data_IF_140848250934
#
_entry.id   IF_140848250934
#
_cell.length_a   1.000
_cell.length_b   1.000
_cell.length_c   1.000
_cell.angle_alpha   90.00
_cell.angle_beta   90.00
_cell.angle_gamma   90.00
#
_symmetry.space_group_name_H-M   'P 1'
#
loop_
_entity.id
_entity.type
_entity.pdbx_description
1 polymer ?
#
# COMPACT_ATOMS: atom_id res chain seq x y z
N UNK A 1 -18.02 -20.82 15.06
CA UNK A 1 -17.99 -19.49 15.66
C UNK A 1 -19.10 -19.40 17.02
N UNK A 2 -18.50 -19.36 18.14
CA UNK A 2 -18.99 -19.00 19.37
C UNK A 2 -19.50 -17.33 19.61
N UNK A 3 -19.56 -17.33 21.38
CA UNK A 3 -18.97 -16.25 22.16
C UNK A 3 -18.29 -15.57 22.20
N UNK A 4 -16.89 -16.46 22.37
CA UNK A 4 -15.64 -15.64 22.12
C UNK A 4 -15.15 -15.40 21.07
N UNK A 5 -16.00 -15.78 19.69
CA UNK A 5 -15.26 -15.44 18.70
C UNK A 5 -15.48 -13.52 18.82
N UNK A 6 -17.40 -13.56 18.97
CA UNK A 6 -17.82 -12.18 18.68
C UNK A 6 -17.13 -11.41 19.64
N UNK A 7 -17.05 -11.44 20.60
CA UNK A 7 -16.02 -10.74 21.88
C UNK A 7 -14.90 -10.54 21.68
N UNK A 8 -13.85 -11.49 21.17
CA UNK A 8 -12.62 -11.08 20.94
C UNK A 8 -12.73 -10.01 19.78
N UNK A 9 -13.46 -10.13 18.46
CA UNK A 9 -14.31 -9.13 17.10
C UNK A 9 -14.16 -7.72 18.19
N UNK A 10 -15.05 -7.82 19.17
CA UNK A 10 -15.39 -6.45 19.46
C UNK A 10 -14.64 -5.72 20.18
N UNK A 11 -13.68 -6.30 20.74
CA UNK A 11 -12.50 -5.95 21.05
C UNK A 11 -11.48 -5.57 20.31
N UNK A 12 -11.43 -6.24 19.76
CA UNK A 12 -9.87 -6.01 18.62
C UNK A 12 -9.44 -4.69 18.48
N UNK A 13 -9.87 -3.89 18.68
CA UNK A 13 -9.76 -2.52 18.26
C UNK A 13 -8.41 -1.92 18.98
N UNK A 14 -8.25 -2.36 20.70
CA UNK A 14 -8.02 -2.02 21.70
C UNK A 14 -6.36 -2.31 21.16
N UNK A 15 -5.82 -3.68 20.62
CA UNK A 15 -4.52 -4.26 20.50
C UNK A 15 -4.23 -2.92 18.98
N UNK A 16 -4.94 -3.08 18.08
CA UNK A 16 -4.40 -1.91 16.89
C UNK A 16 -4.51 -0.47 17.53
N UNK A 17 -5.08 0.02 18.58
CA UNK A 17 -4.83 1.36 19.46
C UNK A 17 -3.78 1.24 19.88
N UNK A 18 -3.35 0.16 20.73
CA UNK A 18 -1.95 0.22 21.29
C UNK A 18 -0.88 0.38 20.23
N UNK A 19 -0.86 -0.88 19.55
CA UNK A 19 0.19 -0.94 18.24
C UNK A 19 0.28 0.41 18.03
N UNK A 20 -0.94 1.59 17.55
CA UNK A 20 -0.80 2.58 17.19
C UNK A 20 0.14 3.81 18.37
N UNK A 21 -0.52 3.61 19.26
CA UNK A 21 0.07 4.80 20.01
C UNK A 21 1.37 3.85 20.07
N UNK A 22 1.75 3.09 20.62
CA UNK A 22 3.42 2.88 20.62
C UNK A 22 4.07 3.32 19.60
N UNK A 23 3.65 3.15 17.97
CA UNK A 23 4.23 3.53 17.26
C UNK A 23 4.59 5.24 17.37
N UNK A 24 3.51 6.12 17.73
CA UNK A 24 2.99 7.08 17.41
C UNK A 24 3.96 8.17 18.34
N UNK A 25 4.28 6.89 19.52
CA UNK A 25 5.38 7.72 20.64
C UNK A 25 6.75 7.58 20.26
N UNK A 26 6.60 6.40 19.23
CA UNK A 26 8.46 5.87 19.09
C UNK A 26 9.03 4.88 20.16
N UNK A 27 8.32 4.16 20.60
CA UNK A 27 8.15 3.60 21.59
C UNK A 27 9.72 2.12 21.17
N UNK A 28 9.19 1.62 20.09
CA UNK A 28 10.19 0.66 19.72
C UNK A 28 11.63 1.07 19.35
N UNK A 29 11.68 2.25 18.55
CA UNK A 29 13.31 2.75 17.90
C UNK A 29 13.73 3.57 19.92
N UNK A 30 13.20 3.85 20.56
CA UNK A 30 13.46 4.31 22.08
C UNK A 30 14.49 3.36 22.31
N UNK A 31 13.20 2.18 22.80
CA UNK A 31 14.00 0.69 23.66
C UNK A 31 15.26 0.81 22.66
N UNK A 32 14.97 0.44 21.37
CA UNK A 32 16.50 -0.14 20.72
C UNK A 32 16.81 -1.66 21.12
N UNK A 33 18.32 -1.96 20.94
CA UNK A 33 18.98 -3.23 20.50
C UNK A 33 19.30 -3.55 22.33
N UNK A 34 19.55 -2.69 23.46
CA UNK A 34 20.14 -2.88 24.54
C UNK A 34 19.34 -3.36 25.63
N UNK A 35 17.70 -2.97 24.95
CA UNK A 35 16.25 -3.11 26.51
C UNK A 35 16.35 -1.92 27.27
N UNK A 36 15.41 -1.48 28.08
CA UNK A 36 15.48 -0.25 28.82
C UNK A 36 14.50 -0.77 29.85
N UNK A 37 14.73 -0.26 31.18
CA UNK A 37 13.65 -0.03 32.15
C UNK A 37 12.42 0.61 32.09
N UNK A 38 11.52 1.08 33.05
CA UNK A 38 10.02 1.40 32.78
C UNK A 38 10.56 3.27 32.72
N UNK A 39 10.95 3.09 33.71
CA UNK A 39 11.79 4.51 34.44
C UNK A 39 12.76 5.58 32.71
N UNK A 40 13.48 4.76 32.65
CA UNK A 40 14.41 4.84 31.53
C UNK A 40 13.49 5.36 30.11
N UNK A 41 12.77 4.63 29.67
CA UNK A 41 12.07 5.06 28.72
C UNK A 41 10.53 5.97 29.14
N UNK A 42 9.79 6.19 30.48
CA UNK A 42 9.17 7.31 30.31
C UNK A 42 10.37 8.48 30.47
N UNK A 43 11.44 8.90 30.90
CA UNK A 43 12.07 9.69 30.81
C UNK A 43 12.69 10.14 29.67
N UNK A 44 13.20 9.09 28.15
CA UNK A 44 13.37 9.74 27.21
C UNK A 44 12.13 9.95 26.29
N UNK A 45 10.71 9.09 26.61
CA UNK A 45 9.59 9.47 25.67
C UNK A 45 8.98 10.82 26.31
N UNK A 46 9.62 11.28 27.39
CA UNK A 46 8.65 12.45 28.14
C UNK A 46 7.11 12.15 28.57
N UNK A 47 6.71 11.01 28.76
CA UNK A 47 5.93 10.45 29.55
C UNK A 47 5.73 9.94 30.76
N UNK A 48 4.65 9.77 31.31
CA UNK A 48 4.30 9.68 32.72
C UNK A 48 4.61 7.88 32.84
N UNK A 49 5.19 7.54 33.90
CA UNK A 49 6.06 6.65 34.35
C UNK A 49 5.30 5.36 34.59
N UNK A 50 3.56 5.51 35.31
CA UNK A 50 3.12 4.51 34.91
C UNK A 50 2.36 4.09 34.06
N UNK A 51 2.08 5.25 33.38
CA UNK A 51 1.35 4.95 32.18
C UNK A 51 2.47 4.39 30.84
N UNK A 52 3.57 4.60 30.73
CA UNK A 52 5.10 3.86 30.19
C UNK A 52 4.70 2.12 30.43
N UNK A 53 4.90 2.14 31.77
CA UNK A 53 5.00 0.37 32.34
C UNK A 53 3.62 -0.07 31.96
N UNK A 54 2.53 0.49 31.93
CA UNK A 54 1.13 0.34 31.38
C UNK A 54 1.05 -0.22 29.86
N UNK A 55 1.56 0.46 28.82
CA UNK A 55 1.86 0.07 27.70
C UNK A 55 2.91 -1.00 27.33
N UNK A 56 4.29 -0.52 28.13
CA UNK A 56 5.16 -1.50 27.72
C UNK A 56 4.65 -3.07 27.86
N UNK A 57 4.27 -3.34 29.49
CA UNK A 57 3.52 -4.64 29.26
C UNK A 57 2.69 -5.21 28.47
N UNK A 58 1.55 -4.43 28.29
CA UNK A 58 0.67 -4.38 27.24
C UNK A 58 1.70 -5.26 25.71
N UNK A 59 2.40 -4.41 25.63
CA UNK A 59 3.14 -4.67 24.14
C UNK A 59 3.97 -5.92 24.33
N UNK A 60 4.45 -6.24 25.62
CA UNK A 60 4.93 -7.59 25.99
C UNK A 60 4.08 -8.73 25.86
N UNK A 61 2.76 -8.74 26.02
CA UNK A 61 1.82 -9.63 26.37
C UNK A 61 0.96 -9.61 24.76
N UNK A 62 1.10 -8.58 23.85
CA UNK A 62 1.01 -8.54 22.41
C UNK A 62 2.20 -9.82 21.62
N UNK A 63 3.18 -9.83 22.32
CA UNK A 63 4.37 -10.48 21.70
C UNK A 63 5.38 -9.23 20.93
N UNK A 64 5.19 -7.98 21.20
CA UNK A 64 6.20 -7.34 20.13
C UNK A 64 6.91 -6.58 21.34
N UNK A 65 7.24 -7.19 22.48
CA UNK A 65 8.71 -6.80 23.20
C UNK A 65 8.71 -8.13 23.85
N UNK A 66 10.09 -8.30 24.18
CA UNK A 66 10.19 -9.29 25.56
C UNK A 66 10.56 -9.00 26.71
N UNK A 67 10.14 -8.89 27.73
CA UNK A 67 10.84 -8.49 29.18
C UNK A 67 11.44 -9.57 30.15
N UNK A 68 12.79 -9.42 30.82
CA UNK A 68 13.65 -10.10 31.18
C UNK A 68 13.99 -9.32 32.57
N UNK A 69 13.71 -9.21 33.62
CA UNK A 69 14.02 -8.85 35.15
C UNK A 69 13.24 -7.86 34.74
N UNK A 70 13.77 -6.50 35.07
CA UNK A 70 12.49 -5.36 34.51
C UNK A 70 13.02 -4.54 33.60
N UNK A 71 13.77 -5.14 32.56
CA UNK A 71 14.17 -4.30 31.50
C UNK A 71 13.09 -5.03 30.44
N UNK A 72 12.49 -4.56 29.37
CA UNK A 72 12.01 -4.58 28.08
C UNK A 72 12.76 -4.08 26.76
N UNK A 73 13.13 -5.51 25.77
CA UNK A 73 13.66 -5.91 25.12
C UNK A 73 12.71 -5.65 23.72
N UNK A 74 13.45 -5.15 22.41
CA UNK A 74 12.74 -5.87 20.95
C UNK A 74 13.00 -7.28 21.25
N UNK A 75 11.93 -7.96 20.10
CA UNK A 75 12.18 -9.18 19.71
C UNK A 75 12.16 -9.18 18.22
N UNK A 76 12.41 -10.46 17.33
CA UNK A 76 12.68 -10.26 16.09
C UNK A 76 12.17 -9.69 15.11
N UNK A 77 10.50 -9.77 15.75
CA UNK A 77 9.60 -9.18 14.98
C UNK A 77 9.94 -7.35 14.90
N UNK A 78 10.06 -7.03 16.42
CA UNK A 78 10.03 -5.69 16.15
C UNK A 78 11.13 -5.03 15.49
N UNK A 79 12.37 -6.00 16.02
CA UNK A 79 13.66 -5.56 15.38
C UNK A 79 13.18 -5.41 13.51
N UNK A 80 12.56 -6.01 13.28
CA UNK A 80 12.55 -6.28 11.56
C UNK A 80 11.47 -5.44 10.86
N UNK A 81 10.60 -5.03 11.69
CA UNK A 81 8.97 -4.47 11.22
C UNK A 81 8.87 -3.41 11.77
N UNK A 82 9.83 -2.68 12.86
CA UNK A 82 9.10 -1.99 14.00
C UNK A 82 10.30 -1.01 13.80
N UNK A 83 11.88 -1.14 14.15
CA UNK A 83 12.62 0.03 14.23
C UNK A 83 12.56 0.81 13.05
N UNK A 84 12.99 2.31 12.59
CA UNK A 84 12.96 3.38 11.79
C UNK A 84 13.95 3.20 11.04
N UNK A 85 15.15 1.71 11.58
CA UNK A 85 16.34 1.82 10.48
C UNK A 85 16.30 0.23 9.97
N UNK A 86 15.39 0.13 10.16
CA UNK A 86 15.44 -1.58 9.01
C UNK A 86 14.49 -1.20 7.80
N UNK A 87 15.02 -1.79 6.99
CA UNK A 87 14.91 -1.77 5.14
C UNK A 87 13.09 -2.23 5.56
N UNK A 88 12.84 -3.19 5.98
CA UNK A 88 11.74 -3.70 6.40
C UNK A 88 10.41 -2.83 7.07
N UNK A 89 11.18 -1.92 7.21
CA UNK A 89 10.35 -0.88 8.68
C UNK A 89 9.31 -1.08 7.85
N UNK A 90 7.81 -1.33 9.16
CA UNK A 90 6.25 -1.43 8.41
C UNK A 90 5.45 0.03 9.35
N UNK A 91 6.17 0.78 10.33
CA UNK A 91 5.68 1.71 10.98
C UNK A 91 4.96 2.76 10.86
N UNK A 92 5.77 3.11 9.31
CA UNK A 92 4.85 4.22 8.77
C UNK A 92 3.68 4.02 7.99
N UNK A 93 3.56 2.58 7.58
CA UNK A 93 1.92 2.32 7.55
C UNK A 93 1.20 1.94 8.70
N UNK A 94 1.66 1.84 9.82
CA UNK A 94 0.68 2.22 11.12
C UNK A 94 0.58 3.32 11.27
N UNK A 95 1.56 4.30 11.50
CA UNK A 95 1.15 5.73 11.61
C UNK A 95 0.12 6.20 10.60
N UNK A 96 0.07 5.45 9.22
CA UNK A 96 -1.12 5.81 8.36
C UNK A 96 -2.24 5.97 8.66
N UNK A 97 -2.23 3.96 9.09
CA UNK A 97 -3.58 3.59 9.61
C UNK A 97 -3.85 4.09 10.78
N UNK A 98 -3.25 4.50 12.08
CA UNK A 98 -3.63 5.68 13.32
C UNK A 98 -4.13 6.73 12.68
N UNK A 99 -3.51 7.18 11.19
CA UNK A 99 -3.98 8.68 11.43
C UNK A 99 -5.17 8.78 10.76
N UNK A 100 -5.63 7.32 10.35
CA UNK A 100 -7.26 7.06 9.37
C UNK A 100 -8.47 6.65 10.73
N UNK A 101 -8.00 6.69 12.17
CA UNK A 101 -8.85 6.57 13.22
C UNK A 101 -10.37 6.84 12.98
N UNK A 102 -10.02 8.84 12.92
CA UNK A 102 -11.52 9.44 12.86
C UNK A 102 -12.09 9.24 11.66
N UNK A 103 -11.80 8.88 10.21
CA UNK A 103 -12.55 8.28 8.64
C UNK A 103 -13.51 7.40 9.30
N UNK A 104 -12.88 6.51 10.26
CA UNK A 104 -13.55 4.81 10.31
C UNK A 104 -14.55 5.42 11.24
N UNK A 105 -14.41 6.58 12.78
CA UNK A 105 -15.62 7.04 12.72
C UNK A 105 -17.07 7.30 12.33
N UNK A 106 -16.24 7.87 10.92
CA UNK A 106 -17.42 8.17 9.93
C UNK A 106 -18.18 6.76 9.12
N UNK A 107 -17.88 5.45 9.68
CA UNK A 107 -18.15 4.60 9.14
C UNK A 107 -20.04 4.30 8.49
N UNK A 108 -21.07 4.87 9.85
CA UNK A 108 -21.96 4.42 10.22
C UNK A 108 -22.90 5.54 9.22
N UNK A 109 -22.31 6.79 8.95
CA UNK A 109 -22.64 8.08 8.05
C UNK A 109 -22.28 7.47 7.03
N UNK A 110 -21.24 6.93 6.83
CA UNK A 110 -21.20 6.34 5.47
C UNK A 110 -22.36 5.48 4.67
N UNK A 111 -22.38 5.04 5.30
CA UNK A 111 -23.17 3.57 5.06
C UNK A 111 -25.04 3.64 4.52
N UNK A 112 -25.00 4.90 5.61
CA UNK A 112 -26.43 5.87 5.47
C UNK A 112 -26.30 6.36 4.08
N UNK A 113 -24.99 6.84 3.88
CA UNK A 113 -25.19 8.26 2.32
C UNK A 113 -25.21 7.72 1.35
N UNK A 114 -23.95 6.73 1.03
CA UNK A 114 -23.11 6.52 0.49
C UNK A 114 -22.37 7.20 -0.35
N UNK A 115 -22.04 8.11 0.80
CA UNK A 115 -20.54 9.28 0.61
C UNK A 115 -19.65 9.06 1.57
N UNK A 116 -18.44 9.09 0.96
CA UNK A 116 -16.99 9.36 1.79
C UNK A 116 -17.08 9.98 2.68
N UNK A 117 -16.56 9.47 4.24
CA UNK A 117 -16.13 10.53 5.24
C UNK A 117 -15.36 11.65 5.15
N UNK A 118 -14.07 11.13 3.52
CA UNK A 118 -13.01 12.01 4.24
C UNK A 118 -13.39 12.60 2.42
N UNK A 119 -12.53 14.01 1.70
CA UNK A 119 -12.67 13.86 0.73
C UNK A 119 -11.81 13.12 -0.39
N UNK A 120 -12.24 12.37 -1.59
CA UNK A 120 -11.62 11.61 -2.47
C UNK A 120 -9.99 12.44 -3.17
N UNK A 121 -9.62 12.83 -2.50
CA UNK A 121 -8.38 13.55 -3.52
C UNK A 121 -7.06 13.03 -3.31
N UNK A 122 -6.97 11.62 -2.80
CA UNK A 122 -5.68 11.03 -2.92
C UNK A 122 -4.58 11.41 -2.11
N UNK A 123 -5.27 12.03 -1.08
CA UNK A 123 -4.24 12.96 0.06
C UNK A 123 -3.27 14.27 -0.63
N UNK A 124 -3.82 15.06 -1.84
CA UNK A 124 -3.30 15.94 -2.54
C UNK A 124 -3.45 17.29 -1.53
N UNK A 125 -4.64 17.74 -0.68
CA UNK A 125 -5.03 18.43 -0.58
C UNK A 125 -3.79 19.08 0.46
N UNK A 126 -2.88 18.07 1.05
CA UNK A 126 -2.64 18.35 1.91
C UNK A 126 -1.11 17.82 2.09
N UNK A 127 0.30 18.28 2.10
CA UNK A 127 1.74 17.53 1.66
C UNK A 127 2.09 16.73 3.10
N UNK A 128 1.52 16.94 4.08
CA UNK A 128 1.86 16.10 5.26
C UNK A 128 1.32 14.66 5.09
N UNK A 129 0.30 14.80 4.89
CA UNK A 129 -0.56 13.88 4.79
C UNK A 129 -0.36 13.35 2.71
N UNK A 130 0.01 13.67 1.91
CA UNK A 130 0.51 13.01 0.88
C UNK A 130 1.31 12.64 1.37
N UNK A 131 2.62 13.28 1.80
CA UNK A 131 3.94 12.60 2.58
C UNK A 131 3.54 10.81 2.92
N UNK A 132 2.78 11.46 4.23
CA UNK A 132 2.30 10.00 5.39
C UNK A 132 1.70 8.90 4.28
N UNK A 133 0.78 9.09 3.35
CA UNK A 133 0.35 8.10 2.67
C UNK A 133 1.11 7.46 1.48
N UNK A 134 2.01 8.29 0.48
CA UNK A 134 3.20 7.42 -0.59
C UNK A 134 4.31 6.94 0.82
N UNK A 135 4.62 7.20 1.73
CA UNK A 135 5.62 6.67 2.17
C UNK A 135 5.31 5.31 3.10
N UNK A 136 3.64 5.36 3.74
CA UNK A 136 3.49 4.32 4.08
C UNK A 136 3.31 3.25 3.14
N UNK A 137 2.90 3.21 1.86
CA UNK A 137 2.76 2.69 1.00
C UNK A 137 3.93 2.06 0.18
N UNK A 138 5.26 2.71 0.65
CA UNK A 138 6.41 2.14 0.37
C UNK A 138 6.87 1.30 0.93
N UNK A 139 6.45 1.57 2.59
CA UNK A 139 7.07 0.25 4.07
C UNK A 139 5.96 -0.42 3.59
N UNK A 140 4.66 -0.58 3.37
CA UNK A 140 3.96 -1.94 2.79
C UNK A 140 4.60 -2.26 2.08
N UNK A 141 4.81 -2.04 0.83
CA UNK A 141 5.21 -2.57 -0.36
C UNK A 141 6.90 -3.40 0.24
N UNK A 142 7.77 -2.96 1.14
CA UNK A 142 8.86 -2.88 1.26
C UNK A 142 9.20 -4.28 1.98
N UNK A 143 7.89 -3.98 3.27
CA UNK A 143 7.78 -5.14 4.13
C UNK A 143 7.53 -6.12 3.76
N UNK A 144 6.64 -6.36 2.96
CA UNK A 144 5.93 -7.34 2.29
C UNK A 144 6.91 -8.36 0.94
N UNK A 145 7.92 -7.47 0.56
CA UNK A 145 8.73 -7.77 -0.28
C UNK A 145 7.90 -7.80 -2.05
N UNK A 146 7.21 -7.33 -2.12
CA UNK A 146 5.83 -7.31 -3.43
C UNK A 146 6.55 -7.33 -4.26
N UNK A 147 7.92 -5.90 -4.50
CA UNK A 147 8.26 -5.30 -5.81
C UNK A 147 9.46 -6.11 -6.12
N UNK A 148 10.49 -6.36 -5.06
CA UNK A 148 11.03 -7.62 -5.63
C UNK A 148 10.94 -9.08 -6.10
N UNK A 149 9.44 -9.60 -5.64
CA UNK A 149 8.90 -10.34 -5.96
C UNK A 149 8.80 -10.42 -7.20
N UNK A 150 7.88 -9.46 -7.65
CA UNK A 150 7.26 -8.92 -9.14
C UNK A 150 8.53 -9.07 -9.99
N UNK A 151 9.24 -7.95 -9.44
CA UNK A 151 11.05 -7.93 -10.74
C UNK A 151 11.67 -8.71 -10.85
N UNK A 152 11.23 -10.01 -10.07
CA UNK A 152 11.90 -11.41 -10.46
C UNK A 152 11.09 -12.73 -11.46
N UNK A 153 9.39 -12.42 -10.99
CA UNK A 153 8.86 -12.77 -11.71
C UNK A 153 8.05 -12.79 -12.42
N UNK A 154 7.41 -11.22 -12.91
CA UNK A 154 7.55 -10.51 -14.43
C UNK A 154 8.42 -10.97 -15.89
N UNK A 155 7.45 -11.92 -16.60
CA UNK A 155 8.42 -11.82 -17.74
C UNK A 155 8.81 -10.45 -18.51
N UNK A 156 10.01 -10.15 -18.68
CA UNK A 156 10.07 -9.19 -18.98
C UNK A 156 11.21 -9.02 -20.73
N UNK A 157 11.18 -10.55 -20.48
CA UNK A 157 12.19 -10.72 -22.34
C UNK A 157 11.38 -9.69 -23.41
N UNK A 158 12.12 -9.36 -24.26
CA UNK A 158 11.64 -8.11 -25.72
C UNK A 158 10.74 -6.73 -24.78
N UNK A 159 11.02 -7.04 -23.69
CA UNK A 159 10.23 -5.37 -23.23
C UNK A 159 11.14 -4.49 -23.70
N UNK A 160 11.13 -3.04 -23.96
CA UNK A 160 12.30 -1.87 -23.55
C UNK A 160 11.61 -0.62 -23.28
N UNK A 161 10.13 -0.77 -23.06
CA UNK A 161 9.82 0.54 -22.28
C UNK A 161 8.53 -0.05 -21.22
N UNK A 162 8.44 0.72 -19.98
CA UNK A 162 7.55 0.34 -19.43
C UNK A 162 7.21 1.94 -18.52
N UNK A 163 5.93 1.81 -18.36
CA UNK A 163 5.43 2.85 -17.70
C UNK A 163 4.52 2.51 -16.35
N UNK A 164 4.69 3.06 -15.23
CA UNK A 164 4.24 2.54 -14.20
C UNK A 164 3.00 3.86 -13.59
N UNK A 165 1.71 3.65 -14.00
CA UNK A 165 0.32 4.43 -13.73
C UNK A 165 0.19 4.62 -12.16
N UNK A 166 0.51 5.70 -11.51
CA UNK A 166 -0.07 5.87 -10.23
C UNK A 166 0.91 5.20 -9.44
N UNK A 167 2.16 5.20 -9.69
CA UNK A 167 3.26 4.42 -9.19
C UNK A 167 3.50 4.84 -7.95
N UNK A 168 2.77 6.33 -7.15
CA UNK A 168 3.14 6.78 -5.77
C UNK A 168 4.66 6.66 -5.24
N UNK A 169 5.53 5.94 -4.62
CA UNK A 169 6.80 6.02 -4.28
C UNK A 169 7.45 5.76 -5.44
N UNK A 170 7.34 4.81 -6.08
CA UNK A 170 8.26 4.12 -7.17
C UNK A 170 9.09 3.02 -6.81
N UNK A 171 8.26 2.36 -5.64
CA UNK A 171 8.72 1.25 -5.36
C UNK A 171 9.05 0.00 -6.00
N UNK A 172 8.13 -0.03 -6.85
CA UNK A 172 8.32 -1.57 -8.16
C UNK A 172 9.11 -1.09 -9.15
N UNK A 173 9.17 0.47 -9.63
CA UNK A 173 9.93 0.84 -10.78
C UNK A 173 11.20 0.52 -10.22
N UNK A 174 12.19 0.66 -8.87
CA UNK A 174 13.16 1.13 -8.65
C UNK A 174 13.47 -0.66 -8.70
N UNK A 175 12.50 -1.53 -8.08
CA UNK A 175 12.80 -2.83 -7.87
C UNK A 175 13.33 -3.69 -9.53
N UNK A 176 12.19 -3.05 -10.64
CA UNK A 176 12.26 -3.69 -11.66
C UNK A 176 13.46 -3.08 -12.03
N UNK A 177 13.34 -1.87 -12.03
CA UNK A 177 14.94 -1.35 -12.98
C UNK A 177 16.22 -1.59 -12.33
N UNK A 178 16.14 -2.33 -11.01
CA UNK A 178 17.54 -2.65 -10.63
C UNK A 178 17.67 -4.54 -10.96
N UNK A 179 16.87 -4.54 -11.27
CA UNK A 179 16.72 -6.31 -12.14
C UNK A 179 16.72 -6.43 -13.57
N UNK A 180 15.93 -5.30 -14.18
CA UNK A 180 16.26 -5.11 -16.00
C UNK A 180 16.65 -3.94 -16.09
N UNK A 181 17.80 -3.15 -16.07
CA UNK A 181 18.62 -2.17 -16.42
C UNK A 181 18.28 -1.70 -17.38
N UNK A 182 17.96 -2.64 -18.48
CA UNK A 182 17.97 -2.15 -19.56
C UNK A 182 16.79 -1.48 -20.48
N UNK A 183 15.36 -1.73 -19.55
CA UNK A 183 14.10 -1.35 -19.60
C UNK A 183 14.10 0.43 -19.43
N UNK A 184 13.42 1.01 -20.63
CA UNK A 184 13.20 2.61 -19.84
C UNK A 184 12.56 2.60 -19.55
N UNK A 185 12.21 2.83 -18.11
CA UNK A 185 10.79 3.32 -16.71
C UNK A 185 10.26 4.30 -16.46
N UNK A 186 9.36 4.95 -17.17
CA UNK A 186 8.80 6.16 -16.81
C UNK A 186 7.44 6.05 -15.94
N UNK A 187 7.18 7.08 -14.92
CA UNK A 187 6.14 7.05 -13.86
C UNK A 187 5.28 7.91 -14.23
N UNK A 188 3.95 7.74 -14.77
CA UNK A 188 2.75 8.83 -14.54
C UNK A 188 2.49 9.02 -13.24
N UNK A 189 1.98 10.15 -12.76
CA UNK A 189 1.63 10.29 -11.03
C UNK A 189 1.04 11.64 -11.09
N UNK A 190 0.40 11.46 -9.82
CA UNK A 190 -0.07 13.11 -9.95
C UNK A 190 1.68 14.57 -8.93
N UNK A 191 1.56 15.48 -9.65
CA UNK A 191 2.47 16.36 -8.99
C UNK A 191 3.24 15.92 -7.61
N UNK A 192 2.06 16.30 -6.48
CA UNK A 192 2.28 16.15 -5.19
C UNK A 192 3.07 14.77 -5.01
N UNK A 193 2.77 13.60 -5.64
CA UNK A 193 2.76 12.04 -5.36
C UNK A 193 4.33 12.29 -5.85
N UNK A 194 4.91 12.59 -7.18
CA UNK A 194 6.05 12.75 -8.02
C UNK A 194 7.33 13.75 -7.40
N UNK A 195 6.93 14.58 -6.32
CA UNK A 195 7.90 15.19 -5.61
C UNK A 195 8.56 14.31 -4.32
N UNK A 196 7.56 13.58 -4.12
CA UNK A 196 7.92 12.54 -2.67
C UNK A 196 8.61 10.92 -3.68
N UNK A 197 7.98 10.71 -4.64
CA UNK A 197 8.99 10.02 -5.62
C UNK A 197 10.43 10.23 -6.26
N UNK A 198 10.57 11.28 -6.36
CA UNK A 198 11.75 12.35 -6.48
C UNK A 198 12.73 11.97 -5.39
N UNK A 199 12.80 11.76 -4.34
CA UNK A 199 13.25 11.89 -3.04
C UNK A 199 13.23 10.69 -2.87
N UNK A 200 12.63 9.18 -3.15
CA UNK A 200 12.98 8.00 -3.15
C UNK A 200 13.73 7.63 -3.85
N UNK A 201 13.37 7.92 -4.89
CA UNK A 201 14.31 7.79 -6.31
C UNK A 201 16.31 8.34 -6.50
N UNK A 202 16.42 9.58 -5.58
CA UNK A 202 17.40 9.87 -5.28
C UNK A 202 17.95 9.37 -4.01
N UNK A 203 16.92 8.89 -3.04
CA UNK A 203 17.98 8.12 -1.87
C UNK A 203 18.86 6.31 -2.44
N UNK A 204 17.73 6.03 -3.67
CA UNK A 204 18.14 4.58 -3.93
C UNK A 204 18.95 4.90 -5.19
N UNK A 205 19.27 6.32 -5.30
CA UNK A 205 20.50 6.52 -6.45
C UNK A 205 20.04 6.42 -7.75
N UNK A 206 19.14 6.04 -8.15
CA UNK A 206 18.73 6.22 -9.75
C UNK A 206 17.66 7.08 -10.36
N UNK A 207 17.56 8.44 -9.38
CA UNK A 207 16.63 9.04 -10.14
C UNK A 207 17.10 9.77 -11.68
N UNK A 208 18.06 9.81 -11.86
CA UNK A 208 18.24 9.79 -13.77
C UNK A 208 17.88 8.70 -14.24
N UNK A 209 17.64 7.57 -13.96
CA UNK A 209 17.44 6.48 -14.81
C UNK A 209 15.67 6.41 -14.92
N UNK A 210 15.15 6.94 -14.46
CA UNK A 210 13.43 6.66 -14.31
C UNK A 210 12.93 8.48 -14.60
N UNK A 211 11.76 8.53 -15.94
CA UNK A 211 11.44 9.47 -15.95
C UNK A 211 9.99 9.86 -14.96
N UNK A 212 9.68 10.74 -14.70
CA UNK A 212 8.60 10.95 -13.87
C UNK A 212 8.28 12.51 -14.89
N UNK A 213 6.58 12.21 -15.48
CA UNK A 213 6.00 12.57 -16.18
C UNK A 213 4.12 12.56 -14.85
N UNK A 214 4.42 13.91 -15.19
CA UNK A 214 3.05 14.57 -14.29
C UNK A 214 1.44 14.41 -14.58
N UNK A 215 0.52 14.23 -14.39
CA UNK A 215 -0.81 13.95 -15.10
C UNK A 215 -1.66 13.58 -13.76
N UNK A 216 -3.17 13.70 -14.13
CA UNK A 216 -3.95 13.30 -13.58
C UNK A 216 -4.82 11.91 -14.68
N UNK A 217 -4.48 10.64 -14.42
CA UNK A 217 -4.42 9.51 -15.30
C UNK A 217 -6.47 9.57 -15.60
N UNK A 218 -7.33 10.17 -14.55
CA UNK A 218 -8.93 10.33 -14.15
C UNK A 218 -8.77 11.74 -15.55
N UNK A 219 -8.04 12.37 -16.21
CA UNK A 219 -8.30 14.20 -16.39
C UNK A 219 -7.62 13.61 -17.67
N UNK A 220 -6.15 13.55 -17.46
CA UNK A 220 -5.10 13.81 -18.89
C UNK A 220 -5.13 12.48 -19.74
N UNK A 221 -4.54 12.92 -21.15
CA UNK A 221 -4.20 11.55 -21.65
C UNK A 221 -3.06 11.15 -21.11
N UNK A 222 -2.56 9.73 -21.44
CA UNK A 222 -1.65 9.09 -21.11
C UNK A 222 -0.50 9.15 -22.24
N UNK A 223 0.78 9.34 -21.73
CA UNK A 223 1.99 9.49 -22.66
C UNK A 223 1.89 7.48 -24.01
N UNK A 224 2.62 7.77 -24.90
CA UNK A 224 2.19 6.65 -25.89
C UNK A 224 3.83 5.89 -25.90
N UNK A 225 3.26 4.81 -26.11
CA UNK A 225 4.34 3.96 -26.92
C UNK A 225 5.18 3.10 -26.22
N UNK A 226 4.67 2.50 -25.10
CA UNK A 226 5.25 1.80 -24.18
C UNK A 226 4.48 0.24 -24.42
N UNK A 227 6.01 -0.86 -24.27
CA UNK A 227 5.50 -2.12 -24.47
C UNK A 227 4.98 -2.97 -22.90
N UNK A 228 5.05 -2.02 -22.00
CA UNK A 228 3.94 -2.40 -20.63
C UNK A 228 3.42 -1.26 -20.14
N UNK A 229 2.32 -1.31 -19.49
CA UNK A 229 1.90 -0.56 -18.69
C UNK A 229 1.82 -1.40 -17.32
N UNK A 230 2.01 -0.66 -16.25
CA UNK A 230 1.83 -1.43 -15.10
C UNK A 230 0.84 -0.35 -14.55
N UNK A 231 0.31 -1.45 -13.65
CA UNK A 231 -1.07 -0.41 -12.70
C UNK A 231 -1.31 -1.35 -11.38
N UNK A 232 -0.76 -0.81 -10.18
CA UNK A 232 -0.82 -1.68 -8.46
C UNK A 232 -1.24 -0.91 -7.95
N UNK A 233 -2.34 -1.48 -6.87
CA UNK A 233 -3.47 -0.65 -6.19
C UNK A 233 -3.81 0.59 -6.58
N UNK A 234 -4.68 0.20 -7.59
CA UNK A 234 -5.07 1.89 -8.55
C UNK A 234 -6.30 1.26 -8.73
N UNK A 235 -7.16 0.33 -9.22
CA UNK A 235 -8.58 0.27 -10.00
C UNK A 235 -9.81 0.03 -8.70
N UNK A 236 -8.76 0.00 -7.59
CA UNK A 236 -9.70 -0.32 -6.18
C UNK A 236 -9.96 1.59 -5.96
N UNK A 237 -9.32 2.33 -5.86
CA UNK A 237 -9.78 3.55 -5.74
C UNK A 237 -10.70 4.38 -6.79
N UNK A 238 -11.00 3.83 -7.91
CA UNK A 238 -11.88 4.06 -9.06
C UNK A 238 -13.27 3.72 -8.58
N UNK A 239 -14.64 4.10 -9.39
CA UNK A 239 -15.78 3.61 -9.70
C UNK A 239 -15.41 3.16 -11.47
N UNK A 240 -16.17 2.09 -11.60
CA UNK A 240 -16.64 1.24 -12.47
C UNK A 240 -16.03 1.85 -14.10
N UNK A 241 -16.82 3.37 -13.98
CA UNK A 241 -17.31 3.67 -15.45
C UNK A 241 -15.14 4.79 -15.65
N UNK A 242 -14.90 4.84 -14.55
CA UNK A 242 -13.29 5.29 -14.77
C UNK A 242 -12.21 4.59 -15.01
N UNK A 243 -12.82 3.23 -14.36
CA UNK A 243 -11.64 2.16 -14.56
C UNK A 243 -11.83 1.87 -16.28
N UNK A 244 -13.11 1.42 -16.64
CA UNK A 244 -13.32 1.28 -17.67
C UNK A 244 -12.48 2.47 -18.88
N UNK A 245 -12.69 3.52 -18.42
CA UNK A 245 -11.91 4.67 -19.59
C UNK A 245 -10.83 4.87 -19.41
N UNK A 246 -10.33 4.11 -18.02
CA UNK A 246 -8.73 4.07 -17.96
C UNK A 246 -8.13 2.85 -19.05
N UNK A 247 -8.83 1.80 -19.06
CA UNK A 247 -8.43 0.54 -19.76
C UNK A 247 -8.27 0.98 -20.83
N UNK A 248 -8.79 1.89 -21.81
CA UNK A 248 -9.54 2.05 -22.88
C UNK A 248 -7.89 3.37 -23.28
N UNK A 249 -7.74 3.98 -22.22
CA UNK A 249 -6.94 4.78 -22.45
C UNK A 249 -5.33 4.00 -22.18
N UNK A 250 -5.38 2.96 -21.93
CA UNK A 250 -3.77 2.21 -21.57
C UNK A 250 -3.71 1.64 -23.12
N UNK A 251 -4.88 0.56 -23.13
CA UNK A 251 -4.81 0.41 -24.45
C UNK A 251 -4.21 1.20 -25.61
N UNK A 252 -4.82 2.38 -25.91
CA UNK A 252 -4.24 3.51 -26.47
C UNK A 252 -2.76 3.66 -26.39
N UNK A 253 -2.06 3.84 -25.44
CA UNK A 253 -0.63 4.05 -25.41
C UNK A 253 0.18 2.90 -25.21
N UNK A 254 -0.08 1.52 -25.68
CA UNK A 254 0.36 0.55 -25.85
C UNK A 254 0.74 0.45 -27.18
N UNK A 255 2.28 0.56 -27.60
CA UNK A 255 2.67 -0.38 -28.72
C UNK A 255 1.73 -1.70 -29.10
N UNK A 256 1.58 -2.02 -30.30
CA UNK A 256 1.14 -3.22 -30.69
C UNK A 256 1.96 -4.44 -30.14
N UNK A 257 1.13 -5.57 -29.44
CA UNK A 257 1.81 -6.87 -28.86
C UNK A 257 2.05 -6.11 -27.73
N UNK A 258 1.69 -4.82 -27.57
CA UNK A 258 1.74 -4.50 -26.12
C UNK A 258 1.21 -5.21 -24.77
N UNK A 259 1.54 -5.07 -23.01
CA UNK A 259 0.35 -5.80 -22.75
C UNK A 259 0.19 -4.86 -21.48
N UNK A 260 -0.69 -5.24 -20.85
CA UNK A 260 -1.02 -4.53 -19.25
C UNK A 260 -1.11 -5.43 -18.36
N UNK A 261 -0.24 -5.00 -17.20
CA UNK A 261 -0.37 -5.58 -15.99
C UNK A 261 -1.03 -5.36 -14.71
N UNK A 262 -2.07 -5.39 -14.33
CA UNK A 262 -3.01 -5.06 -12.97
C UNK A 262 -2.65 -5.45 -12.00
N UNK A 263 -2.23 -5.31 -10.63
CA UNK A 263 -2.06 -6.07 -9.17
C UNK A 263 -2.46 -5.57 -8.67
N UNK A 264 -3.93 -5.87 -8.21
CA UNK A 264 -4.95 -5.25 -6.94
C UNK A 264 -4.98 -6.79 -6.05
N UNK A 265 -6.39 -5.98 -5.27
CA UNK A 265 -7.34 -7.22 -4.82
C UNK A 265 -8.10 -7.46 -5.55
N UNK A 266 -8.14 -8.78 -5.75
CA UNK A 266 -9.28 -9.16 -7.25
C UNK A 266 -10.27 -10.28 -6.09
N UNK A 267 -11.38 -10.07 -5.96
CA UNK A 267 -12.49 -10.78 -5.42
C UNK A 267 -12.81 -11.84 -6.29
N UNK A 268 -13.21 -13.11 -5.40
CA UNK A 268 -14.40 -13.38 -5.70
C UNK A 268 -15.74 -13.30 -6.79
N UNK A 269 -16.70 -14.20 -7.40
CA UNK A 269 -17.77 -13.81 -7.74
C UNK A 269 -18.51 -13.68 -6.62
N UNK A 270 -18.76 -14.17 -5.76
CA UNK A 270 -19.65 -13.51 -4.64
C UNK A 270 -19.23 -12.09 -3.64
N UNK A 271 -17.97 -11.36 -4.18
CA UNK A 271 -17.27 -10.68 -3.22
C UNK A 271 -17.18 -10.48 -1.79
N UNK A 272 -17.76 -11.48 -1.55
CA UNK A 272 -16.98 -12.15 -0.12
C UNK A 272 -15.63 -12.74 0.51
N UNK A 273 -14.64 -12.69 -0.94
CA UNK A 273 -13.31 -13.46 -0.52
C UNK A 273 -12.48 -13.13 -1.57
N UNK A 274 -11.28 -12.51 -0.71
CA UNK A 274 -11.06 -13.11 0.29
C UNK A 274 -11.19 -11.51 1.47
N UNK A 275 -11.92 -12.30 2.59
CA UNK A 275 -11.83 -11.81 3.67
C UNK A 275 -11.26 -9.99 3.53
N UNK A 276 -10.03 -10.29 3.46
CA UNK A 276 -9.36 -9.25 3.66
C UNK A 276 -9.87 -7.66 2.80
N UNK A 277 -10.01 -8.53 1.48
CA UNK A 277 -10.16 -7.47 0.12
C UNK A 277 -11.94 -7.37 0.43
N UNK A 278 -12.84 -7.97 1.20
CA UNK A 278 -14.24 -7.71 1.56
C UNK A 278 -13.88 -6.08 2.71
N UNK A 279 -12.91 -6.53 3.46
CA UNK A 279 -12.79 -5.37 4.91
C UNK A 279 -11.94 -4.04 4.09
N UNK A 280 -11.53 -3.75 2.77
CA UNK A 280 -10.89 -3.10 2.48
C UNK A 280 -12.00 -2.36 1.61
N UNK A 281 -13.01 -2.84 0.68
CA UNK A 281 -14.05 -2.22 0.06
C UNK A 281 -14.57 -1.18 0.71
N UNK A 282 -14.61 -1.89 2.52
CA UNK A 282 -15.32 -0.84 3.06
C UNK A 282 -14.34 0.75 3.64
N UNK A 283 -13.36 0.59 3.43
CA UNK A 283 -12.33 1.42 3.53
C UNK A 283 -12.43 2.38 2.31
N UNK A 284 -12.35 1.81 1.15
CA UNK A 284 -12.35 2.21 -0.45
C UNK A 284 -13.78 3.24 -0.10
N UNK A 285 -15.08 3.05 0.30
CA UNK A 285 -16.12 3.44 0.55
C UNK A 285 -15.70 5.08 1.65
N UNK A 286 -14.73 4.97 2.57
CA UNK A 286 -14.81 5.86 3.28
C UNK A 286 -13.86 6.69 2.56
N UNK A 287 -13.02 6.54 1.40
CA UNK A 287 -11.83 7.20 1.22
C UNK A 287 -11.72 7.42 -0.24
N UNK A 288 -13.04 6.69 -0.90
CA UNK A 288 -12.41 6.86 -2.64
C UNK A 288 -14.08 6.80 -3.11
N UNK A 289 -14.10 6.68 -4.35
CA UNK A 289 -15.52 6.44 -4.85
C UNK A 289 -15.22 4.68 -5.85
N UNK A 290 -14.34 3.78 -5.54
CA UNK A 290 -14.17 2.36 -5.69
C UNK A 290 -14.42 1.49 -4.61
N UNK A 291 -14.33 0.39 -5.20
CA UNK A 291 -13.94 -1.01 -4.00
C UNK A 291 -12.90 -1.91 -4.70
N UNK A 292 -12.97 -3.52 -3.57
CA UNK A 292 -12.47 -4.08 -4.66
C UNK A 292 -13.04 -5.00 -5.72
N UNK A 293 -12.48 -5.01 -6.47
CA UNK A 293 -13.59 -5.30 -7.45
C UNK A 293 -13.49 -7.05 -8.42
N UNK A 294 -14.25 -7.83 -8.48
CA UNK A 294 -14.09 -9.12 -9.29
C UNK A 294 -13.72 -9.57 -10.60
N UNK A 295 -12.93 -10.51 -10.31
CA UNK A 295 -12.22 -11.16 -11.48
C UNK A 295 -12.73 -10.85 -13.17
N UNK A 296 -14.44 -10.96 -13.39
CA UNK A 296 -14.89 -10.58 -14.30
C UNK A 296 -15.47 -9.50 -14.48
N UNK A 297 -15.41 -8.29 -13.65
CA UNK A 297 -15.76 -7.09 -13.91
C UNK A 297 -14.17 -6.78 -14.38
N UNK A 298 -12.98 -6.94 -13.88
CA UNK A 298 -11.98 -6.80 -14.71
C UNK A 298 -11.85 -6.75 -15.71
N UNK A 299 -11.70 -8.95 -16.35
CA UNK A 299 -11.67 -9.11 -17.41
C UNK A 299 -13.00 -8.14 -18.40
N UNK A 300 -13.61 -8.07 -18.14
CA UNK A 300 -14.95 -7.49 -19.19
C UNK A 300 -14.19 -5.75 -19.52
N UNK A 301 -13.81 -4.69 -18.13
CA UNK A 301 -13.23 -3.93 -19.28
C UNK A 301 -12.12 -3.93 -19.90
N UNK A 302 -11.30 -5.35 -19.69
CA UNK A 302 -9.79 -5.33 -20.44
C UNK A 302 -10.74 -5.65 -21.69
N UNK A 303 -11.64 -6.76 -22.05
CA UNK A 303 -12.35 -7.27 -23.38
C UNK A 303 -12.66 -5.94 -23.86
N UNK A 304 -13.56 -5.04 -23.23
CA UNK A 304 -14.43 -3.90 -24.09
C UNK A 304 -13.53 -2.86 -24.12
N UNK A 305 -11.58 -2.65 -23.86
CA UNK A 305 -10.98 -2.12 -24.49
C UNK A 305 -10.26 -2.46 -25.29
N UNK A 306 -10.73 -3.96 -25.84
CA UNK A 306 -9.69 -4.40 -26.96
C UNK A 306 -8.70 -5.23 -27.06
N UNK A 307 -8.29 -5.84 -25.57
CA UNK A 307 -7.38 -6.62 -25.06
C UNK A 307 -7.62 -7.86 -25.36
N UNK A 308 -6.51 -8.45 -25.49
CA UNK A 308 -7.13 -10.56 -25.82
C UNK A 308 -6.30 -11.20 -24.88
N UNK A 309 -6.00 -12.65 -24.82
CA UNK A 309 -5.25 -13.09 -23.95
C UNK A 309 -5.06 -12.67 -22.62
N UNK A 310 -6.46 -12.09 -21.49
CA UNK A 310 -6.42 -11.93 -20.30
C UNK A 310 -6.15 -13.51 -19.55
N UNK A 311 -5.48 -13.19 -18.82
CA UNK A 311 -4.74 -14.27 -17.55
C UNK A 311 -5.31 -13.50 -16.35
N UNK A 312 -4.85 -14.53 -15.24
CA UNK A 312 -5.23 -14.16 -13.53
C UNK A 312 -3.87 -14.85 -13.01
N UNK A 313 -3.47 -14.18 -12.01
CA UNK A 313 -2.14 -14.99 -11.33
C UNK A 313 -2.46 -14.19 -9.80
N UNK A 314 -2.97 -15.09 -8.83
CA UNK A 314 -2.89 -14.98 -7.67
C UNK A 314 -1.31 -14.79 -7.01
N UNK A 315 -1.50 -14.02 -6.43
CA UNK A 315 0.19 -13.57 -5.50
C UNK A 315 -0.12 -14.96 -4.19
N UNK A 316 1.19 -15.35 -3.91
CA UNK A 316 1.81 -15.84 -2.37
C UNK A 316 1.43 -14.82 -1.46
N UNK A 317 1.50 -15.67 -0.41
CA UNK A 317 0.88 -15.03 1.04
C UNK A 317 2.50 -14.19 1.28
N UNK A 318 2.59 -13.17 2.33
CA UNK A 318 1.52 -11.95 2.49
C UNK A 318 1.47 -11.65 1.39
N UNK A 319 1.57 -11.30 -0.13
CA UNK A 319 0.90 -10.23 -0.70
C UNK A 319 -0.42 -10.21 -0.92
N UNK A 320 -1.60 -10.96 -0.38
CA UNK A 320 -2.71 -10.70 -1.05
C UNK A 320 -3.21 -9.95 -1.73
N UNK A 321 -2.81 -10.10 -3.07
CA UNK A 321 -3.08 -9.14 -4.41
C UNK A 321 -3.25 -10.44 -5.65
N UNK A 322 -4.08 -10.40 -6.60
CA UNK A 322 -3.67 -11.00 -7.96
C UNK A 322 -3.18 -10.13 -8.89
N UNK A 323 -2.05 -10.42 -10.20
CA UNK A 323 -2.19 -10.08 -11.06
C UNK A 323 -3.71 -10.22 -12.45
N UNK A 324 -3.45 -9.33 -12.94
CA UNK A 324 -4.59 -9.84 -14.21
C UNK A 324 -3.78 -8.86 -14.97
N UNK A 325 -3.33 -9.87 -16.25
CA UNK A 325 -2.71 -9.15 -17.89
C UNK A 325 -3.71 -9.21 -18.80
N UNK A 326 -3.31 -8.37 -19.83
CA UNK A 326 -4.28 -8.42 -21.04
C UNK A 326 -2.81 -7.96 -21.68
N UNK A 327 -3.24 -8.54 -23.20
CA UNK A 327 -2.47 -8.00 -24.70
C UNK A 327 -3.13 -7.22 -25.39
N UNK A 328 -2.35 -6.45 -25.96
CA UNK A 328 -2.67 -5.88 -27.03
C UNK A 328 -2.71 -6.48 -28.67
N UNK A 329 -3.38 -6.15 -28.88
CA UNK A 329 -3.30 -6.96 -30.77
C UNK A 329 -2.22 -6.20 -31.68
#
# INVERSE_FOLDING_TARGET
MDFTYLDNLSGAYAESRILHAAVELNIFDTIGDKGMSTEDAAAKLHTDERATGLILNALTAMNLLKKEDNLFYLNDLSKKYLLSTSEACYAGMIRFESSMWNVWEGLSKAIRTGKPARIPDMYQTNRDDTECFIMAMHHLVSARGDATYLAEKLNMEGVNSLLDIGSGPGTYPVAIYKRHPGISISIFDLPGTLDITRKVLEKEGIRPRIKLISGDYNKDSLPQGFDVIFLSNIIHGEDEDANSNLMQKIYSSLNPGGRVIIKDHIMDESLTKPTCGAIFSIYMLLTTKGRDYGYHEVQKWLEDAGFIDITREDLPQPMSSTIVCGKKV
#
